data_IF_215522010675
#
_entry.id   IF_215522010675
#
_cell.length_a   1.000
_cell.length_b   1.000
_cell.length_c   1.000
_cell.angle_alpha   90.00
_cell.angle_beta   90.00
_cell.angle_gamma   90.00
#
_symmetry.space_group_name_H-M   'P 1'
#
loop_
_entity.id
_entity.type
_entity.pdbx_description
1 polymer ?
#
# COMPACT_ATOMS: atom_id res chain seq x y z
N UNK A 1 -35.53 -36.19 34.43
CA UNK A 1 -34.83 -36.60 33.33
C UNK A 1 -34.99 -35.60 32.21
N UNK A 2 -34.44 -34.18 31.97
CA UNK A 2 -33.01 -33.96 31.97
C UNK A 2 -33.44 -34.31 29.93
N UNK A 3 -33.80 -33.31 29.09
CA UNK A 3 -33.58 -33.52 27.43
C UNK A 3 -33.62 -32.33 26.77
N UNK A 4 -32.74 -31.67 26.89
CA UNK A 4 -32.07 -30.62 26.15
C UNK A 4 -30.82 -30.66 25.36
N UNK A 5 -30.84 -31.07 24.43
CA UNK A 5 -29.76 -30.75 23.94
C UNK A 5 -29.33 -29.68 23.03
N UNK A 6 -29.42 -28.59 24.15
CA UNK A 6 -28.83 -27.73 23.23
C UNK A 6 -27.23 -27.44 23.35
N UNK A 7 -27.19 -27.49 21.65
CA UNK A 7 -25.75 -27.86 21.14
C UNK A 7 -25.82 -27.09 19.99
N UNK A 8 -26.38 -26.04 19.76
CA UNK A 8 -26.20 -24.74 18.60
C UNK A 8 -24.53 -24.44 18.95
N UNK A 9 -23.69 -25.16 18.39
CA UNK A 9 -22.35 -24.93 18.05
C UNK A 9 -22.86 -24.00 16.61
N UNK A 10 -22.96 -23.27 16.74
CA UNK A 10 -22.02 -21.70 15.78
C UNK A 10 -20.92 -21.47 16.19
N UNK A 11 -20.11 -22.33 15.47
CA UNK A 11 -18.76 -22.15 15.22
C UNK A 11 -18.75 -21.13 14.25
N UNK A 12 -18.22 -19.74 15.18
CA UNK A 12 -18.56 -18.34 14.52
C UNK A 12 -17.10 -18.65 13.76
N UNK A 13 -16.84 -18.84 12.51
CA UNK A 13 -15.64 -18.33 11.61
C UNK A 13 -15.43 -17.18 11.77
N UNK A 14 -14.23 -16.94 12.81
CA UNK A 14 -13.90 -15.36 12.97
C UNK A 14 -12.80 -15.66 11.26
N UNK A 15 -13.36 -14.71 10.75
CA UNK A 15 -12.44 -14.60 9.17
C UNK A 15 -10.63 -13.54 10.05
N UNK A 16 -10.32 -14.63 10.20
CA UNK A 16 -8.89 -14.01 10.78
C UNK A 16 -8.37 -12.59 10.15
N UNK A 17 -8.29 -11.69 10.64
CA UNK A 17 -7.34 -10.85 10.48
C UNK A 17 -7.37 -10.57 9.09
N UNK A 18 -8.31 -9.45 8.16
CA UNK A 18 -7.81 -8.83 7.03
C UNK A 18 -6.45 -8.50 7.45
N UNK A 19 -5.30 -9.02 6.97
CA UNK A 19 -3.88 -8.74 6.72
C UNK A 19 -4.16 -7.10 7.25
N UNK A 20 -3.56 -6.04 7.66
CA UNK A 20 -2.95 -4.62 7.79
C UNK A 20 -2.21 -4.91 6.19
N UNK A 21 -3.23 -4.44 5.14
CA UNK A 21 -2.30 -4.29 3.82
C UNK A 21 -1.42 -3.19 3.96
N UNK A 22 0.31 -3.95 4.42
CA UNK A 22 0.86 -2.81 4.50
C UNK A 22 1.00 -2.52 2.67
N UNK A 23 0.49 -1.48 2.55
CA UNK A 23 0.50 -0.96 1.47
C UNK A 23 2.35 -1.41 0.81
N UNK A 24 2.67 -2.54 0.03
CA UNK A 24 3.85 -2.76 -0.32
C UNK A 24 5.02 -1.80 -1.02
N UNK A 25 4.55 -0.31 -1.39
CA UNK A 25 5.32 0.74 -1.61
C UNK A 25 5.17 2.26 -1.16
N UNK A 26 4.29 1.73 0.21
CA UNK A 26 3.98 2.71 1.02
C UNK A 26 5.02 3.42 1.62
N UNK A 27 6.46 2.84 2.47
CA UNK A 27 7.48 2.96 2.57
C UNK A 27 8.85 3.71 1.91
N UNK A 28 8.88 3.20 0.49
CA UNK A 28 9.28 3.59 -0.77
C UNK A 28 8.52 5.10 -1.20
N UNK A 29 7.33 5.29 -1.13
CA UNK A 29 6.85 6.43 -1.52
C UNK A 29 6.69 7.76 -0.88
N UNK A 30 7.35 7.20 0.59
CA UNK A 30 7.71 8.05 1.95
C UNK A 30 8.81 8.81 1.40
N UNK A 31 9.83 7.52 1.57
CA UNK A 31 11.27 8.04 1.26
C UNK A 31 11.00 9.25 0.18
N UNK A 32 10.79 8.58 -1.44
CA UNK A 32 10.78 9.39 -2.37
C UNK A 32 9.69 11.05 -2.01
N UNK A 33 9.20 11.07 -1.53
CA UNK A 33 8.20 12.23 -1.00
C UNK A 33 9.40 13.21 -0.33
N UNK A 34 10.22 12.83 0.94
CA UNK A 34 10.74 13.27 1.56
C UNK A 34 12.05 13.89 0.73
N UNK A 35 12.78 13.33 0.10
CA UNK A 35 14.16 13.26 -0.40
C UNK A 35 14.21 13.59 -2.27
N UNK A 36 13.30 13.09 -2.87
CA UNK A 36 13.23 13.62 -4.30
C UNK A 36 11.89 14.04 -5.17
N UNK A 37 10.89 14.26 -4.02
CA UNK A 37 9.96 14.83 -5.24
C UNK A 37 9.92 16.63 -4.60
N UNK A 38 10.86 17.14 -4.44
CA UNK A 38 11.13 18.29 -4.07
C UNK A 38 12.11 18.82 -5.78
N UNK A 39 12.74 18.16 -5.96
CA UNK A 39 13.26 18.54 -7.53
C UNK A 39 12.66 17.38 -8.74
N UNK A 40 12.00 16.23 -8.54
CA UNK A 40 11.39 15.18 -9.56
C UNK A 40 10.28 14.86 -9.10
N UNK A 41 9.47 16.05 -8.71
CA UNK A 41 7.83 15.28 -8.47
C UNK A 41 7.28 16.45 -9.49
N UNK A 42 5.61 16.73 -9.21
CA UNK A 42 5.16 17.18 -10.00
C UNK A 42 5.26 18.49 -10.22
N UNK A 43 5.73 19.46 -9.42
CA UNK A 43 6.09 21.14 -9.44
C UNK A 43 7.45 21.28 -9.74
N UNK A 44 8.39 20.20 -9.74
CA UNK A 44 9.70 20.41 -10.59
C UNK A 44 10.39 18.97 -10.97
N UNK A 45 11.18 19.12 -12.27
CA UNK A 45 11.24 17.45 -13.07
C UNK A 45 12.19 17.92 -13.24
N UNK A 46 13.28 18.19 -12.57
CA UNK A 46 15.31 18.57 -13.33
C UNK A 46 15.51 17.47 -13.67
N UNK A 47 16.64 17.64 -14.89
CA UNK A 47 16.71 16.62 -16.04
C UNK A 47 15.89 15.53 -16.15
N UNK A 48 14.61 16.11 -16.30
CA UNK A 48 13.58 15.23 -17.29
C UNK A 48 12.89 14.16 -16.44
N UNK A 49 13.01 14.02 -15.36
CA UNK A 49 12.99 12.81 -14.74
C UNK A 49 11.94 13.18 -13.58
N UNK A 50 10.97 12.16 -13.39
CA UNK A 50 9.57 12.30 -12.65
C UNK A 50 9.59 11.19 -11.96
N UNK A 51 9.36 11.15 -10.68
CA UNK A 51 9.34 9.89 -9.74
C UNK A 51 7.87 9.58 -9.11
N UNK A 52 7.07 10.77 -8.95
CA UNK A 52 5.14 10.47 -8.86
C UNK A 52 4.56 9.48 -9.17
N UNK A 53 5.21 9.11 -10.83
CA UNK A 53 4.06 8.57 -11.41
C UNK A 53 5.34 7.09 -12.22
N UNK A 54 4.47 6.12 -12.00
CA UNK A 54 4.86 4.95 -12.22
C UNK A 54 5.28 5.32 -13.68
N UNK A 55 4.53 5.73 -15.21
CA UNK A 55 5.33 5.20 -16.31
C UNK A 55 6.14 6.31 -16.68
N UNK A 56 6.31 7.67 -16.18
CA UNK A 56 7.21 8.94 -15.95
C UNK A 56 8.94 8.06 -15.34
N UNK A 57 8.34 7.51 -14.26
CA UNK A 57 9.67 6.68 -13.48
C UNK A 57 10.16 5.82 -14.74
N UNK A 58 9.52 5.05 -15.28
CA UNK A 58 9.91 3.73 -16.35
C UNK A 58 10.64 4.19 -17.16
N UNK A 59 10.04 5.98 -17.93
CA UNK A 59 10.33 6.42 -19.39
C UNK A 59 11.90 7.23 -18.90
N UNK A 60 12.32 7.45 -17.80
CA UNK A 60 13.92 8.13 -17.36
C UNK A 60 14.10 9.23 -17.54
N UNK A 61 15.18 10.03 -17.57
CA UNK A 61 15.37 11.40 -17.71
C UNK A 61 16.02 11.63 -18.96
N UNK A 62 16.59 12.75 -19.44
CA UNK A 62 17.31 13.36 -20.57
C UNK A 62 18.70 12.72 -20.78
N UNK A 63 18.62 11.34 -20.49
CA UNK A 63 19.99 10.60 -20.69
C UNK A 63 20.12 10.28 -22.11
#
# INVERSE_FOLDING_TARGET
MRGLPLLLMITTATPGLCAEATEPNKAVRDLLSKHCFSCHGPDKQQGGLRLDKRRSLLAGGDS
#
